data_IF_397474391040
#
_entry.id   IF_397474391040
#
_cell.length_a   1.000
_cell.length_b   1.000
_cell.length_c   1.000
_cell.angle_alpha   90.00
_cell.angle_beta   90.00
_cell.angle_gamma   90.00
#
_symmetry.space_group_name_H-M   'P 1'
#
loop_
_entity.id
_entity.type
_entity.pdbx_description
1 polymer ?
#
# COMPACT_ATOMS: atom_id res chain seq x y z
N UNK A 1 -7.64 9.89 15.48
CA UNK A 1 -6.39 8.81 15.57
C UNK A 1 -7.37 7.68 16.15
N UNK A 2 -7.90 7.33 16.23
CA UNK A 2 -8.27 6.22 17.04
C UNK A 2 -9.20 4.67 15.56
N UNK A 3 -10.05 5.40 14.63
CA UNK A 3 -10.55 5.47 13.30
C UNK A 3 -9.34 5.22 12.18
N UNK A 4 -8.28 5.97 12.34
CA UNK A 4 -7.00 5.96 11.32
C UNK A 4 -6.30 4.55 11.75
N UNK A 5 -6.60 4.55 13.13
CA UNK A 5 -5.66 3.26 13.37
C UNK A 5 -6.76 2.00 13.39
N UNK A 6 -7.18 1.71 13.47
CA UNK A 6 -8.29 0.49 13.28
C UNK A 6 -8.39 0.35 11.47
N UNK A 7 -8.46 1.40 10.89
CA UNK A 7 -8.74 1.19 8.92
C UNK A 7 -7.48 0.67 8.89
N UNK A 8 -6.12 1.28 9.67
CA UNK A 8 -5.01 1.14 9.27
C UNK A 8 -4.74 -0.59 9.36
N UNK A 9 -5.23 -1.16 10.48
CA UNK A 9 -4.42 -2.46 10.98
C UNK A 9 -5.52 -3.40 10.10
N UNK A 10 -6.86 -2.93 9.89
CA UNK A 10 -7.68 -4.02 8.97
C UNK A 10 -7.13 -3.76 7.88
N UNK A 11 -6.23 -2.78 6.95
CA UNK A 11 -5.39 -3.04 5.52
C UNK A 11 -3.85 -3.58 5.21
N UNK A 12 -3.12 -2.92 6.78
CA UNK A 12 -1.97 -3.62 6.75
C UNK A 12 -2.30 -5.51 6.78
N UNK A 13 -2.86 -5.73 7.60
CA UNK A 13 -3.56 -7.12 7.71
C UNK A 13 -3.61 -7.53 6.82
N UNK A 14 -5.09 -6.98 5.62
CA UNK A 14 -4.99 -8.09 4.33
C UNK A 14 -4.12 -7.70 3.37
N UNK A 15 -3.53 -6.96 3.61
CA UNK A 15 -2.30 -6.77 2.51
C UNK A 15 -1.16 -7.77 2.88
N UNK A 16 -0.90 -7.57 4.51
CA UNK A 16 0.39 -9.08 4.64
C UNK A 16 -0.18 -10.21 4.57
N UNK A 17 -1.29 -10.59 4.40
CA UNK A 17 -1.82 -11.95 4.01
C UNK A 17 -1.67 -11.88 2.51
N UNK A 18 -2.12 -11.12 1.82
CA UNK A 18 -2.25 -10.93 0.45
C UNK A 18 -0.91 -11.54 -0.79
N UNK A 19 -0.43 -10.28 -0.13
CA UNK A 19 0.67 -10.11 -1.07
C UNK A 19 1.95 -10.45 -0.68
N UNK A 20 2.06 -10.17 1.13
CA UNK A 20 3.30 -10.46 1.79
C UNK A 20 4.26 -12.04 1.44
N UNK A 21 3.88 -12.88 1.35
CA UNK A 21 4.62 -14.20 0.86
C UNK A 21 6.02 -14.05 0.04
N UNK A 22 5.96 -12.88 -0.96
CA UNK A 22 7.26 -13.06 -1.89
C UNK A 22 8.10 -12.00 -1.05
N UNK A 23 8.28 -11.32 -0.09
CA UNK A 23 9.19 -10.25 0.48
C UNK A 23 9.49 -10.85 1.65
N UNK A 24 8.87 -12.21 2.46
CA UNK A 24 9.46 -13.46 3.64
C UNK A 24 10.21 -13.89 2.55
N UNK A 25 9.48 -14.94 1.36
CA UNK A 25 10.50 -15.74 0.40
C UNK A 25 11.64 -14.83 0.27
N UNK A 26 12.05 -13.82 -0.01
CA UNK A 26 13.32 -13.03 -0.78
C UNK A 26 14.05 -12.74 0.93
N UNK A 27 13.66 -12.46 2.01
CA UNK A 27 14.19 -12.41 3.38
C UNK A 27 14.76 -13.90 3.55
N UNK A 28 13.66 -15.41 3.74
CA UNK A 28 14.35 -16.56 3.86
C UNK A 28 15.17 -17.17 2.49
N UNK A 29 15.07 -17.23 1.65
CA UNK A 29 15.55 -17.59 0.39
C UNK A 29 17.02 -17.05 -0.02
N UNK A 30 16.81 -15.30 -0.01
CA UNK A 30 18.23 -15.00 -0.82
C UNK A 30 18.78 -14.75 -0.06
N UNK A 31 19.11 -13.62 1.12
CA UNK A 31 20.13 -14.00 2.01
C UNK A 31 20.74 -14.48 2.50
N UNK A 32 20.56 -16.07 3.09
CA UNK A 32 21.40 -16.60 4.12
C UNK A 32 20.99 -17.65 2.54
N UNK A 33 22.49 -18.70 2.85
CA UNK A 33 22.48 -20.20 2.04
C UNK A 33 21.81 -21.00 2.91
N UNK A 34 20.64 -21.38 2.45
CA UNK A 34 19.71 -22.58 3.41
C UNK A 34 20.37 -23.70 2.77
N UNK A 35 21.00 -24.30 1.83
CA UNK A 35 21.67 -25.17 1.48
C UNK A 35 22.44 -25.67 2.57
N UNK A 36 23.43 -24.71 2.78
CA UNK A 36 25.09 -24.66 3.75
C UNK A 36 23.99 -25.60 4.97
N UNK A 37 22.64 -25.05 5.77
CA UNK A 37 22.04 -25.73 6.71
C UNK A 37 21.29 -26.64 6.46
N UNK A 38 21.40 -27.62 5.65
CA UNK A 38 20.80 -29.18 5.39
C UNK A 38 21.28 -30.21 5.91
N UNK A 39 22.23 -30.17 6.70
CA UNK A 39 22.48 -31.27 7.63
C UNK A 39 22.31 -30.67 8.95
N UNK A 40 21.55 -29.55 9.37
CA UNK A 40 21.11 -29.32 10.79
C UNK A 40 20.06 -28.28 10.58
N UNK A 41 18.72 -28.41 10.27
CA UNK A 41 17.61 -27.52 9.62
C UNK A 41 17.65 -26.80 11.47
N UNK A 42 17.91 -27.57 12.52
CA UNK A 42 17.34 -26.84 13.92
C UNK A 42 18.42 -25.69 13.76
N UNK A 43 19.44 -25.32 13.38
CA UNK A 43 20.45 -24.24 13.59
C UNK A 43 19.71 -23.32 12.71
N UNK A 44 19.26 -23.24 11.89
CA UNK A 44 18.26 -22.55 10.89
C UNK A 44 17.54 -21.78 11.38
N UNK A 45 16.92 -22.57 12.06
CA UNK A 45 14.95 -22.38 12.56
C UNK A 45 15.56 -21.34 13.87
N UNK A 46 17.10 -21.88 15.09
CA UNK A 46 16.90 -21.28 16.63
C UNK A 46 17.40 -19.68 15.48
N UNK A 47 18.76 -19.99 14.44
CA UNK A 47 19.18 -18.54 13.88
C UNK A 47 17.94 -17.40 13.15
N UNK A 48 16.82 -17.99 12.81
CA UNK A 48 15.77 -17.04 12.12
C UNK A 48 15.36 -16.52 13.39
N UNK A 49 15.02 -17.22 14.56
CA UNK A 49 14.42 -16.86 15.76
C UNK A 49 15.30 -15.73 16.54
N UNK A 50 16.56 -16.20 16.42
CA UNK A 50 17.57 -14.96 16.67
C UNK A 50 17.45 -13.19 16.01
N UNK A 51 17.31 -13.52 14.61
CA UNK A 51 16.85 -12.34 13.89
C UNK A 51 16.10 -11.55 13.79
N UNK A 52 14.72 -12.57 13.97
CA UNK A 52 13.09 -11.94 14.60
C UNK A 52 13.22 -11.32 16.23
N UNK A 53 13.81 -11.63 16.93
CA UNK A 53 14.13 -11.21 18.85
C UNK A 53 15.22 -10.07 18.60
N UNK A 54 15.92 -9.96 17.41
CA UNK A 54 16.92 -9.05 17.71
C UNK A 54 16.33 -7.72 16.96
N UNK A 55 15.78 -8.19 15.45
CA UNK A 55 14.76 -7.03 15.41
C UNK A 55 13.79 -6.33 15.60
N UNK A 56 12.80 -7.26 16.61
CA UNK A 56 11.67 -6.72 17.49
C UNK A 56 12.18 -5.86 18.54
N UNK A 57 13.39 -6.28 19.03
CA UNK A 57 13.38 -5.15 20.60
C UNK A 57 13.84 -4.05 19.70
N UNK A 58 15.00 -4.28 18.75
CA UNK A 58 15.47 -2.42 18.19
C UNK A 58 14.53 -1.92 17.83
N UNK A 59 12.93 -2.35 16.95
CA UNK A 59 11.82 -1.68 16.49
C UNK A 59 11.20 -1.56 17.79
N UNK A 60 11.07 -1.87 18.93
CA UNK A 60 10.44 -1.54 20.14
C UNK A 60 11.64 -0.59 20.48
N UNK A 61 12.14 -0.76 20.52
CA UNK A 61 13.34 0.77 21.48
C UNK A 61 13.24 1.85 20.71
N UNK A 62 13.54 1.43 19.12
CA UNK A 62 13.98 2.77 18.03
C UNK A 62 12.17 3.22 18.03
N UNK A 63 10.84 2.58 18.20
CA UNK A 63 9.64 3.21 18.33
C UNK A 63 9.06 3.95 19.56
N UNK A 64 9.50 3.39 20.90
CA UNK A 64 9.48 4.16 21.78
C UNK A 64 10.15 5.83 21.79
N UNK A 65 11.47 5.54 21.18
CA UNK A 65 12.47 7.01 21.29
C UNK A 65 11.50 8.01 20.24
N UNK A 66 10.77 7.67 19.31
CA UNK A 66 10.09 8.26 18.43
C UNK A 66 10.95 8.32 16.57
N UNK A 67 11.96 7.12 16.77
CA UNK A 67 12.78 7.29 15.70
C UNK A 67 11.71 6.59 14.31
N UNK A 68 11.70 7.28 13.34
CA UNK A 68 11.26 6.48 12.33
C UNK A 68 12.47 5.23 10.93
N UNK A 69 12.32 4.08 11.67
CA UNK A 69 12.97 2.90 11.15
C UNK A 69 12.30 2.14 10.47
N UNK A 70 13.47 1.71 9.46
CA UNK A 70 12.55 0.55 8.33
C UNK A 70 12.49 -0.62 9.59
N UNK A 71 11.54 -1.12 8.88
CA UNK A 71 11.61 -2.74 10.04
C UNK A 71 12.02 -3.44 8.96
N UNK A 72 12.20 -3.50 7.66
CA UNK A 72 13.13 -3.99 6.14
C UNK A 72 14.74 -3.90 6.81
N UNK A 73 15.17 -3.34 7.03
CA UNK A 73 16.16 -3.17 7.14
C UNK A 73 16.43 -4.12 8.57
N UNK A 74 15.96 -3.77 9.70
CA UNK A 74 16.41 -3.95 10.91
C UNK A 74 16.51 -5.97 10.98
N UNK A 75 15.62 -6.49 9.98
CA UNK A 75 15.41 -8.12 9.58
C UNK A 75 16.27 -8.35 8.64
N UNK A 76 16.57 -7.60 8.09
CA UNK A 76 17.67 -8.54 7.09
C UNK A 76 19.06 -8.26 7.75
N UNK A 77 19.65 -7.28 8.21
CA UNK A 77 20.81 -7.18 9.33
C UNK A 77 20.56 -8.40 10.66
N UNK A 78 19.68 -8.76 10.98
CA UNK A 78 19.75 -9.54 11.43
C UNK A 78 19.60 -10.99 10.98
N UNK A 79 19.68 -11.27 9.89
CA UNK A 79 19.70 -12.36 9.32
C UNK A 79 20.99 -12.80 8.64
N UNK A 80 21.62 -11.55 8.01
CA UNK A 80 23.05 -11.79 7.99
C UNK A 80 23.81 -11.62 8.81
N UNK A 81 23.60 -11.17 10.37
CA UNK A 81 24.41 -10.88 11.70
C UNK A 81 24.12 -13.07 11.81
N UNK A 82 23.08 -13.87 11.44
CA UNK A 82 23.09 -15.06 11.66
C UNK A 82 23.40 -15.98 10.82
N UNK A 83 23.88 -15.43 9.48
CA UNK A 83 24.80 -16.04 8.76
C UNK A 83 26.59 -15.76 9.01
N UNK A 84 26.70 -14.98 9.11
CA UNK A 84 27.91 -14.21 9.54
C UNK A 84 27.91 -15.61 11.22
N UNK A 85 27.42 -15.26 12.35
CA UNK A 85 27.66 -16.02 13.51
C UNK A 85 27.88 -17.67 12.92
N UNK A 86 27.01 -18.31 12.33
CA UNK A 86 26.73 -19.34 12.15
C UNK A 86 27.56 -20.46 11.35
N UNK A 87 28.27 -19.89 9.97
CA UNK A 87 29.04 -20.45 8.87
C UNK A 87 29.65 -19.10 8.65
N UNK A 88 30.08 -17.85 9.10
CA UNK A 88 31.24 -17.36 8.67
C UNK A 88 30.78 -15.86 7.43
N UNK A 89 31.41 -15.22 6.78
CA UNK A 89 30.73 -14.36 6.12
C UNK A 89 30.23 -15.14 4.21
N UNK A 90 31.22 -16.32 4.16
CA UNK A 90 29.92 -17.73 3.12
C UNK A 90 28.91 -17.86 3.42
N UNK A 91 28.57 -18.22 4.57
CA UNK A 91 26.94 -18.34 4.98
C UNK A 91 26.04 -16.67 4.64
N UNK A 92 26.26 -16.05 4.25
CA UNK A 92 25.82 -15.15 3.25
C UNK A 92 25.96 -14.78 1.87
N UNK A 93 24.83 -14.99 1.36
CA UNK A 93 24.85 -14.57 -0.19
C UNK A 93 24.87 -12.99 -0.57
N UNK A 94 26.15 -13.07 -0.88
CA UNK A 94 26.94 -11.81 -1.22
C UNK A 94 26.69 -11.57 -3.06
N UNK A 95 26.46 -12.24 -3.52
CA UNK A 95 26.00 -12.14 -5.14
C UNK A 95 25.08 -11.29 -5.44
N UNK A 96 24.84 -10.94 -6.66
CA UNK A 96 23.80 -10.11 -7.60
C UNK A 96 22.52 -10.45 -6.89
N UNK A 97 22.18 -12.15 -7.07
CA UNK A 97 21.02 -12.73 -6.77
C UNK A 97 20.89 -12.38 -5.23
N UNK A 98 21.61 -11.95 -3.93
CA UNK A 98 21.14 -12.04 -2.75
C UNK A 98 21.53 -10.23 -2.52
N UNK A 99 22.09 -10.43 -1.25
CA UNK A 99 22.23 -9.12 -0.48
C UNK A 99 22.48 -7.45 -1.31
N UNK A 100 23.23 -7.67 -2.45
CA UNK A 100 23.58 -6.77 -3.64
C UNK A 100 22.70 -6.47 -3.58
N UNK A 101 21.55 -7.22 -4.76
CA UNK A 101 20.08 -6.66 -5.18
C UNK A 101 19.72 -5.95 -4.40
N UNK A 102 19.35 -6.13 -2.93
CA UNK A 102 18.66 -5.59 -2.07
C UNK A 102 19.03 -4.32 -1.72
N UNK A 103 20.49 -4.03 -1.34
CA UNK A 103 21.19 -3.09 -1.37
C UNK A 103 20.76 -1.92 -2.47
N UNK A 104 21.23 -2.28 -3.77
CA UNK A 104 20.95 -1.80 -4.74
C UNK A 104 18.93 -1.38 -4.94
N UNK A 105 18.02 -2.33 -4.44
CA UNK A 105 16.67 -1.95 -4.86
C UNK A 105 16.40 -0.26 -3.43
N UNK A 106 17.61 -0.49 -2.43
CA UNK A 106 17.45 0.47 -1.41
C UNK A 106 17.56 2.29 -1.78
N UNK A 107 18.26 2.15 -2.57
CA UNK A 107 18.83 3.64 -3.46
C UNK A 107 17.84 4.11 -4.51
N UNK A 108 17.58 2.70 -5.39
CA UNK A 108 16.71 3.30 -6.74
C UNK A 108 15.46 2.92 -6.36
N UNK A 109 15.33 2.18 -6.06
CA UNK A 109 13.15 2.03 -5.12
C UNK A 109 12.73 3.58 -4.89
N UNK A 110 13.21 4.35 -3.76
CA UNK A 110 12.98 6.10 -3.42
C UNK A 110 13.50 6.92 -4.47
N UNK A 111 14.52 6.41 -4.77
CA UNK A 111 14.63 7.61 -6.75
C UNK A 111 13.49 7.51 -7.59
N UNK A 112 12.92 6.34 -8.49
CA UNK A 112 12.32 5.87 -9.14
C UNK A 112 10.87 6.38 -8.56
N UNK A 113 10.54 6.44 -7.14
CA UNK A 113 9.43 6.86 -6.65
C UNK A 113 9.17 8.29 -6.25
N UNK A 114 9.96 9.09 -5.76
CA UNK A 114 10.12 10.23 -6.17
C UNK A 114 10.12 10.83 -7.55
N UNK A 115 10.39 10.45 -8.49
CA UNK A 115 10.32 10.72 -9.78
C UNK A 115 8.69 10.51 -10.20
N UNK A 116 7.68 9.40 -9.62
CA UNK A 116 6.68 8.85 -9.61
C UNK A 116 6.00 9.73 -9.21
N UNK A 117 6.36 10.35 -7.97
CA UNK A 117 5.64 11.44 -6.79
C UNK A 117 5.66 12.72 -7.75
N UNK A 118 6.76 13.56 -8.24
CA UNK A 118 7.20 14.34 -9.13
C UNK A 118 6.09 14.48 -10.08
N UNK A 119 6.06 13.71 -10.72
CA UNK A 119 4.94 13.53 -12.29
C UNK A 119 3.53 14.03 -11.66
N UNK A 120 3.15 13.03 -10.87
CA UNK A 120 1.82 12.88 -10.33
C UNK A 120 1.28 14.62 -9.51
N UNK A 121 2.24 14.47 -8.91
CA UNK A 121 2.35 16.07 -8.22
C UNK A 121 1.81 17.21 -9.17
N UNK A 122 2.84 17.44 -10.76
CA UNK A 122 2.61 17.66 -11.46
C UNK A 122 1.39 17.88 -12.24
N UNK A 123 1.13 16.53 -12.42
CA UNK A 123 -0.31 16.46 -13.07
C UNK A 123 -1.18 16.81 -12.11
N UNK A 124 -1.32 16.93 -11.28
CA UNK A 124 -2.23 16.96 -9.86
C UNK A 124 -2.37 18.88 -10.01
N UNK A 125 -0.97 19.60 -10.03
CA UNK A 125 -1.16 20.79 -9.37
C UNK A 125 -1.85 21.66 -11.19
N UNK A 126 -1.60 21.00 -12.29
CA UNK A 126 -1.73 21.66 -13.74
C UNK A 126 -3.36 21.15 -14.12
N UNK A 127 -3.77 19.86 -13.51
CA UNK A 127 -5.01 19.18 -13.89
C UNK A 127 -6.22 19.82 -13.05
N UNK A 128 -5.58 19.96 -11.28
CA UNK A 128 -6.43 20.12 -10.41
C UNK A 128 -6.36 21.95 -9.77
N UNK A 129 -5.02 22.21 -9.49
CA UNK A 129 -5.25 23.43 -8.58
C UNK A 129 -4.86 24.63 -9.52
N UNK A 130 -4.38 24.57 -10.65
CA UNK A 130 -4.21 25.72 -11.24
C UNK A 130 -5.40 26.18 -12.78
N UNK A 131 -6.48 25.69 -12.57
CA UNK A 131 -7.24 25.92 -13.45
C UNK A 131 -8.23 26.79 -12.79
N UNK A 132 -8.80 27.56 -13.63
CA UNK A 132 -9.81 28.69 -13.33
C UNK A 132 -10.84 28.15 -12.12
N UNK A 133 -11.60 26.99 -12.27
CA UNK A 133 -12.51 26.47 -11.55
C UNK A 133 -11.93 25.02 -10.44
N UNK A 134 -11.23 25.57 -9.57
CA UNK A 134 -10.20 24.13 -9.13
C UNK A 134 -11.35 23.19 -8.73
N UNK A 135 -12.34 23.72 -7.95
CA UNK A 135 -13.11 22.96 -7.30
C UNK A 135 -13.73 21.88 -8.18
N UNK A 136 -14.32 22.23 -8.88
CA UNK A 136 -14.90 21.30 -10.54
C UNK A 136 -13.87 20.49 -10.59
N UNK A 137 -12.48 21.20 -11.18
CA UNK A 137 -12.01 20.44 -11.57
C UNK A 137 -10.90 19.18 -11.01
N UNK A 138 -11.26 19.37 -9.01
CA UNK A 138 -10.68 18.44 -7.88
C UNK A 138 -11.70 17.60 -8.11
N UNK A 139 -13.20 17.68 -8.65
CA UNK A 139 -14.40 16.78 -8.53
C UNK A 139 -14.55 15.68 -9.99
N UNK A 140 -13.93 16.63 -10.72
CA UNK A 140 -13.92 15.65 -12.62
C UNK A 140 -12.44 14.26 -11.85
N UNK A 141 -11.28 15.04 -11.39
CA UNK A 141 -9.95 14.12 -11.09
C UNK A 141 -10.33 13.45 -10.04
N UNK A 142 -11.45 13.63 -9.10
CA UNK A 142 -11.31 12.24 -8.13
C UNK A 142 -11.78 10.76 -8.56
N UNK A 143 -12.55 10.67 -9.49
CA UNK A 143 -12.59 8.73 -10.39
C UNK A 143 -11.45 8.53 -10.63
N UNK A 144 -10.99 9.27 -11.68
CA UNK A 144 -9.79 9.18 -12.54
C UNK A 144 -8.76 8.94 -11.50
N UNK A 145 -8.38 9.28 -10.22
CA UNK A 145 -7.18 9.06 -8.88
C UNK A 145 -7.71 7.44 -8.41
N UNK A 146 -9.14 7.21 -8.06
CA UNK A 146 -9.83 6.09 -7.61
C UNK A 146 -9.13 5.12 -8.82
N UNK A 147 -9.32 5.17 -10.18
CA UNK A 147 -9.31 4.44 -11.51
C UNK A 147 -7.72 3.54 -10.50
N UNK A 148 -6.85 4.96 -10.98
CA UNK A 148 -5.28 4.36 -10.98
C UNK A 148 -5.08 4.03 -10.14
N UNK A 149 -5.61 4.37 -9.23
CA UNK A 149 -5.02 3.28 -7.93
C UNK A 149 -5.64 2.14 -7.54
N UNK A 150 -6.77 1.83 -7.74
CA UNK A 150 -7.66 1.00 -7.45
C UNK A 150 -6.78 -0.25 -8.55
N UNK A 151 -6.61 -0.15 -10.24
CA UNK A 151 -6.53 -0.83 -11.00
C UNK A 151 -5.06 -1.05 -10.48
N UNK A 152 -3.75 -0.43 -10.26
CA UNK A 152 -2.43 -0.60 -9.76
C UNK A 152 -2.51 -1.73 -8.65
N UNK A 153 -3.68 -1.02 -7.74
CA UNK A 153 -3.23 -2.73 -6.39
C UNK A 153 -4.13 -3.66 -6.86
N UNK A 154 -5.20 -3.79 -8.15
CA UNK A 154 -5.55 -4.89 -8.48
C UNK A 154 -4.12 -5.84 -9.30
N UNK A 155 -3.95 -4.86 -10.20
CA UNK A 155 -2.87 -5.45 -10.83
C UNK A 155 -1.47 -6.53 -9.72
N UNK A 156 -1.48 -5.38 -8.72
CA UNK A 156 -0.40 -6.35 -7.95
C UNK A 156 -1.18 -7.18 -7.29
N UNK A 157 -2.37 -7.53 -6.42
CA UNK A 157 -3.00 -8.83 -5.91
C UNK A 157 -3.02 -9.52 -6.78
N UNK A 158 -3.47 -9.36 -7.92
CA UNK A 158 -4.06 -10.48 -9.42
C UNK A 158 -2.60 -11.38 -9.80
N UNK A 159 -1.84 -10.45 -9.77
CA UNK A 159 -0.05 -10.77 -10.07
C UNK A 159 0.91 -11.09 -9.35
N UNK A 160 0.69 -10.53 -8.34
CA UNK A 160 1.78 -11.09 -6.72
C UNK A 160 1.02 -11.80 -5.83
N UNK A 161 -0.61 -11.56 -5.56
CA UNK A 161 -1.09 -12.31 -4.17
C UNK A 161 -1.82 -13.14 -5.24
N UNK A 162 -2.88 -13.48 -5.79
CA UNK A 162 -3.60 -14.68 -6.56
C UNK A 162 -2.70 -15.85 -7.24
N UNK A 163 -1.42 -15.27 -7.80
CA UNK A 163 -0.89 -16.06 -8.16
C UNK A 163 0.23 -16.91 -7.52
N UNK A 164 0.11 -16.27 -6.69
CA UNK A 164 1.09 -17.19 -5.34
C UNK A 164 -0.02 -18.32 -4.37
N UNK A 165 -1.06 -18.18 -4.21
CA UNK A 165 -2.45 -18.88 -3.84
C UNK A 165 -3.03 -19.70 -4.41
N UNK A 166 -3.14 -19.38 -6.02
CA UNK A 166 -3.76 -20.28 -7.00
C UNK A 166 -3.06 -20.51 -8.39
N UNK A 167 -2.79 -22.19 -8.22
CA UNK A 167 -2.04 -22.24 -9.59
C UNK A 167 -3.32 -22.26 -10.85
N UNK A 168 -4.63 -22.10 -10.81
CA UNK A 168 -5.54 -21.49 -12.00
C UNK A 168 -4.95 -19.59 -12.35
N UNK A 169 -4.48 -19.33 -11.46
CA UNK A 169 -4.15 -17.72 -11.91
C UNK A 169 -2.85 -17.58 -12.74
N UNK A 170 -2.22 -18.35 -12.26
CA UNK A 170 -1.10 -18.70 -13.17
C UNK A 170 -1.00 -18.38 -14.46
N UNK A 171 -1.84 -19.76 -14.83
CA UNK A 171 -2.39 -20.08 -16.38
C UNK A 171 -3.37 -19.08 -17.06
N UNK A 172 -3.59 -17.84 -16.42
CA UNK A 172 -4.14 -16.93 -17.42
C UNK A 172 -3.42 -16.19 -18.06
N UNK A 173 -4.19 -16.13 -19.38
CA UNK A 173 -3.43 -15.31 -20.63
C UNK A 173 -3.76 -13.69 -20.52
N UNK A 174 -2.92 -12.95 -21.23
CA UNK A 174 -2.65 -11.61 -21.08
C UNK A 174 -4.22 -10.81 -20.45
N UNK A 175 -5.15 -11.33 -21.63
CA UNK A 175 -6.26 -10.96 -21.68
C UNK A 175 -7.29 -10.80 -20.51
N UNK A 176 -7.09 -11.70 -19.83
CA UNK A 176 -7.79 -12.37 -18.51
C UNK A 176 -7.08 -11.10 -17.07
N UNK A 177 -5.79 -11.06 -17.12
CA UNK A 177 -5.45 -10.01 -16.64
C UNK A 177 -5.45 -8.30 -16.69
N UNK A 178 -5.57 -8.51 -18.11
CA UNK A 178 -5.76 -6.64 -18.61
C UNK A 178 -7.58 -6.53 -18.29
N UNK A 179 -7.90 -7.99 -18.42
CA UNK A 179 -9.90 -7.67 -18.17
C UNK A 179 -10.54 -7.43 -16.46
N UNK A 180 -9.63 -7.83 -15.29
CA UNK A 180 -9.80 -7.82 -14.48
C UNK A 180 -9.22 -6.51 -13.77
N UNK A 181 -8.23 -6.01 -14.26
CA UNK A 181 -7.83 -4.65 -14.06
C UNK A 181 -8.89 -3.54 -14.58
N UNK A 182 -8.82 -3.55 -15.67
CA UNK A 182 -9.51 -2.47 -16.56
C UNK A 182 -11.06 -2.56 -15.92
N UNK A 183 -11.38 -3.79 -15.55
CA UNK A 183 -13.13 -4.21 -14.89
C UNK A 183 -13.35 -4.02 -13.51
N UNK A 184 -11.94 -3.63 -12.56
CA UNK A 184 -11.87 -3.60 -11.33
C UNK A 184 -11.85 -1.54 -11.54
N UNK A 185 -10.74 -1.27 -11.94
CA UNK A 185 -10.43 -0.17 -12.14
C UNK A 185 -12.19 1.16 -12.30
N UNK A 186 -12.77 0.39 -13.78
CA UNK A 186 -14.12 1.18 -13.99
C UNK A 186 -15.36 0.88 -13.17
N UNK A 187 -15.49 -0.25 -12.42
CA UNK A 187 -16.36 -0.85 -11.40
C UNK A 187 -16.18 0.53 -10.19
N UNK A 188 -14.76 0.32 -9.74
CA UNK A 188 -14.05 1.44 -8.79
C UNK A 188 -14.77 2.86 -9.14
N UNK A 189 -14.52 3.18 -10.33
CA UNK A 189 -14.80 4.97 -10.78
C UNK A 189 -16.26 4.80 -10.94
N UNK A 190 -16.67 3.93 -11.48
CA UNK A 190 -18.48 4.53 -11.49
C UNK A 190 -18.76 4.51 -10.41
N UNK A 191 -18.38 3.68 -8.87
CA UNK A 191 -18.66 3.73 -7.89
C UNK A 191 -18.38 4.81 -7.29
N UNK A 192 -17.35 5.29 -7.43
CA UNK A 192 -17.13 6.80 -6.66
C UNK A 192 -17.84 8.11 -7.43
N UNK A 193 -17.87 7.55 -9.10
CA UNK A 193 -18.61 8.49 -9.33
C UNK A 193 -20.25 9.00 -9.31
N UNK A 194 -21.08 7.80 -8.82
CA UNK A 194 -22.31 7.82 -8.48
C UNK A 194 -22.57 7.82 -7.16
N UNK A 195 -21.47 7.52 -5.92
CA UNK A 195 -21.96 8.04 -4.81
C UNK A 195 -20.98 8.69 -3.90
N UNK A 196 -19.57 9.13 -4.33
CA UNK A 196 -19.09 9.90 -3.91
C UNK A 196 -19.00 11.37 -4.32
N UNK A 197 -18.86 11.12 -5.76
CA UNK A 197 -19.24 12.55 -6.28
C UNK A 197 -20.33 13.64 -6.28
N UNK A 198 -21.95 12.86 -5.75
CA UNK A 198 -23.13 13.70 -5.69
C UNK A 198 -22.56 14.11 -4.02
N UNK A 199 -22.01 13.53 -3.11
CA UNK A 199 -21.88 13.98 -1.34
C UNK A 199 -20.36 14.80 -1.45
N UNK A 200 -19.54 14.80 -2.32
CA UNK A 200 -18.37 15.80 -2.19
C UNK A 200 -18.84 16.95 -2.65
N UNK A 201 -19.94 16.56 -3.55
CA UNK A 201 -20.51 18.48 -4.47
C UNK A 201 -21.48 19.18 -3.59
N UNK A 202 -21.97 18.05 -2.73
CA UNK A 202 -22.77 19.29 -1.40
C UNK A 202 -22.20 19.83 -0.59
N UNK A 203 -21.48 18.39 -0.10
CA UNK A 203 -20.83 19.37 1.45
C UNK A 203 -19.69 20.02 1.38
N UNK A 204 -18.78 20.33 0.63
CA UNK A 204 -18.21 21.42 0.11
C UNK A 204 -18.41 22.73 -0.53
N UNK A 205 -19.54 22.84 -1.16
CA UNK A 205 -19.98 23.82 -2.47
C UNK A 205 -20.93 24.32 -1.64
N UNK A 206 -22.27 23.52 -1.29
CA UNK A 206 -22.98 24.00 -1.19
C UNK A 206 -23.00 24.00 0.72
N UNK A 207 -22.36 23.75 1.11
CA UNK A 207 -22.15 23.73 2.96
C UNK A 207 -23.41 22.89 3.60
N UNK A 208 -23.49 22.53 2.86
CA UNK A 208 -24.88 21.10 3.86
C UNK A 208 -24.38 20.21 4.95
N UNK A 209 -25.18 21.40 5.88
CA UNK A 209 -24.43 20.77 7.35
C UNK A 209 -25.01 19.75 7.57
N UNK A 210 -26.19 19.34 7.42
CA UNK A 210 -26.91 18.15 7.70
C UNK A 210 -26.17 16.75 6.96
N UNK A 211 -25.77 16.65 6.40
CA UNK A 211 -24.76 15.42 5.64
C UNK A 211 -23.55 14.57 6.33
N UNK A 212 -24.46 14.09 7.17
CA UNK A 212 -23.65 12.84 7.75
C UNK A 212 -22.99 11.78 6.72
N UNK A 213 -22.34 10.93 7.39
CA UNK A 213 -20.97 10.24 6.72
C UNK A 213 -22.04 9.22 5.82
N UNK A 214 -23.24 9.06 6.20
CA UNK A 214 -23.84 7.16 6.07
C UNK A 214 -24.78 7.79 4.65
N UNK A 215 -24.68 9.38 4.44
CA UNK A 215 -25.36 10.13 3.50
C UNK A 215 -24.90 9.61 2.05
N UNK A 216 -23.77 9.10 2.04
CA UNK A 216 -22.89 9.17 0.66
C UNK A 216 -23.42 7.86 -0.11
N UNK A 217 -24.13 6.70 0.47
CA UNK A 217 -25.24 5.71 -0.15
C UNK A 217 -26.08 6.30 -0.76
N UNK A 218 -26.92 7.46 -0.69
CA UNK A 218 -27.82 7.99 -1.37
C UNK A 218 -27.64 8.26 -2.58
N UNK A 219 -25.81 8.58 -3.02
CA UNK A 219 -25.91 9.10 -4.66
C UNK A 219 -26.50 9.85 -4.97
N UNK A 220 -27.01 9.44 -6.30
CA UNK A 220 -27.53 10.84 -6.97
C UNK A 220 -28.58 11.05 -6.33
N UNK A 221 -29.18 11.00 -5.11
CA UNK A 221 -30.58 11.39 -5.07
C UNK A 221 -30.29 12.76 -3.55
N UNK A 222 -28.56 12.63 -3.66
CA UNK A 222 -28.06 13.96 -3.10
C UNK A 222 -28.46 14.98 -3.65
N UNK A 223 -28.20 14.91 -5.04
CA UNK A 223 -28.56 16.04 -6.22
C UNK A 223 -29.80 16.53 -6.54
N UNK A 224 -30.32 15.48 -6.13
CA UNK A 224 -32.11 16.18 -5.98
C UNK A 224 -32.81 16.58 -4.71
N UNK A 225 -31.85 16.97 -3.29
CA UNK A 225 -32.18 17.57 -2.16
C UNK A 225 -32.66 18.95 -3.21
N UNK A 226 -33.69 19.71 -1.78
CA UNK A 226 -33.50 21.53 -2.10
C UNK A 226 -32.26 22.17 -1.60
N UNK A 227 -32.37 23.61 -1.76
CA UNK A 227 -31.48 24.32 -0.86
C UNK A 227 -30.92 24.09 -0.04
N UNK A 228 -29.76 24.38 0.97
CA UNK A 228 -28.92 24.05 2.02
C UNK A 228 -29.93 24.79 3.10
N UNK A 229 -30.61 24.46 4.24
CA UNK A 229 -31.06 25.19 5.08
C UNK A 229 -30.07 26.19 5.88
N UNK A 230 -30.26 27.79 6.30
CA UNK A 230 -29.64 28.20 6.82
C UNK A 230 -28.83 27.39 8.40
N UNK A 231 -27.62 27.28 8.73
CA UNK A 231 -27.22 26.43 9.53
C UNK A 231 -27.37 26.79 11.09
N UNK A 232 -28.42 26.44 11.34
CA UNK A 232 -28.90 26.93 13.01
C UNK A 232 -28.46 25.89 13.67
N UNK A 233 -27.66 25.15 13.68
CA UNK A 233 -26.83 24.11 15.14
C UNK A 233 -25.46 24.30 15.26
N UNK A 234 -25.07 25.37 15.10
CA UNK A 234 -24.00 25.51 15.47
C UNK A 234 -22.43 25.24 15.24
N UNK A 235 -22.10 23.86 14.37
CA UNK A 235 -21.81 22.72 13.92
C UNK A 235 -20.88 23.64 12.56
N UNK A 236 -19.43 23.74 13.18
CA UNK A 236 -18.35 23.72 11.97
C UNK A 236 -18.46 22.75 11.26
N UNK A 237 -18.49 23.08 9.52
CA UNK A 237 -18.12 21.78 9.08
C UNK A 237 -16.64 22.02 8.62
N UNK A 238 -16.05 21.10 8.95
CA UNK A 238 -14.74 20.10 8.35
C UNK A 238 -14.82 19.20 7.37
#
# INVERSE_FOLDING_TARGET
MKQAMMIATVMEFGGAVGVGARVADTIRGKILSTQAFQAEPSVLMLGMTCALVSSSLYLTLATRLGLPVSTTHSIIWGVIGVGIAAIDADGVNWGWNGVSQVFAAWIIAPGIAGCFAAILFLITNYSVITPKNPVRAALISIPFYFALTTGLLTRLIVWKGAASASEAVKTWGPGEYVGVIFGVAIGCTLLSAIFLLPSLYRKPILNDWQLQWWHILQGPLLLRRGEVPPNTSGREII
#
